data_IF_788315645640
#
_entry.id   IF_788315645640
#
_cell.length_a   1.000
_cell.length_b   1.000
_cell.length_c   1.000
_cell.angle_alpha   90.00
_cell.angle_beta   90.00
_cell.angle_gamma   90.00
#
_symmetry.space_group_name_H-M   'P 1'
#
loop_
_entity.id
_entity.type
_entity.pdbx_description
1 polymer ?
#
# COMPACT_ATOMS: atom_id res chain seq x y z
N UNK A 1 46.14 0.30 -1.88
CA UNK A 1 45.44 -0.43 -0.70
C UNK A 1 44.17 -1.60 -1.31
N UNK A 2 44.27 -2.92 -1.40
CA UNK A 2 43.55 -4.37 -1.75
C UNK A 2 42.66 -3.90 -0.95
N UNK A 3 41.40 -3.34 -1.29
CA UNK A 3 40.39 -3.54 -0.65
C UNK A 3 39.48 -5.15 -0.97
N UNK A 4 39.44 -6.06 0.03
CA UNK A 4 38.84 -7.31 -0.19
C UNK A 4 37.52 -7.10 0.53
N UNK A 5 36.90 -6.84 -0.30
CA UNK A 5 35.44 -7.49 0.16
C UNK A 5 35.58 -9.03 0.47
N UNK A 6 34.72 -9.31 1.39
CA UNK A 6 34.47 -10.78 2.07
C UNK A 6 34.66 -12.01 1.11
N UNK A 7 34.87 -12.67 1.16
CA UNK A 7 34.83 -13.98 0.39
C UNK A 7 33.70 -14.64 0.14
N UNK A 8 32.89 -14.55 1.40
CA UNK A 8 31.21 -14.93 1.26
C UNK A 8 30.30 -14.35 0.70
N UNK A 9 29.92 -14.73 0.04
CA UNK A 9 28.85 -14.21 -1.11
C UNK A 9 27.74 -14.06 0.16
N UNK A 10 27.55 -12.65 -0.24
CA UNK A 10 26.08 -12.19 0.81
C UNK A 10 24.79 -12.75 0.11
N UNK A 11 23.65 -12.35 0.98
CA UNK A 11 22.23 -12.94 0.15
C UNK A 11 21.62 -11.65 -0.79
N UNK A 12 21.53 -11.98 -1.99
CA UNK A 12 20.65 -11.06 -3.06
C UNK A 12 18.56 -11.52 -2.50
N UNK A 13 18.31 -10.21 -2.63
CA UNK A 13 17.06 -10.73 -3.06
C UNK A 13 16.36 -9.30 -4.15
N UNK A 14 16.11 -10.21 -5.16
CA UNK A 14 16.07 -9.05 -6.44
C UNK A 14 14.41 -9.60 -6.87
N UNK A 15 13.76 -7.82 -6.81
CA UNK A 15 12.08 -8.29 -6.90
C UNK A 15 12.10 -7.12 -8.22
N UNK A 16 11.96 -7.95 -9.41
CA UNK A 16 11.45 -7.59 -11.04
C UNK A 16 10.10 -7.60 -11.29
N UNK A 17 10.08 -6.21 -11.76
CA UNK A 17 8.20 -5.97 -12.09
C UNK A 17 8.21 -6.06 -13.54
N UNK A 18 6.94 -6.85 -14.11
CA UNK A 18 7.02 -7.24 -15.23
C UNK A 18 6.65 -5.66 -15.93
N UNK A 19 7.09 -5.36 -17.31
CA UNK A 19 6.75 -3.65 -18.06
C UNK A 19 7.38 -2.53 -17.14
N UNK A 20 8.70 -3.06 -16.49
CA UNK A 20 9.29 -1.98 -15.74
C UNK A 20 10.67 -2.16 -16.02
N UNK A 21 11.31 -0.98 -15.87
CA UNK A 21 12.65 -0.86 -15.80
C UNK A 21 13.36 -1.33 -14.56
N UNK A 22 14.15 -2.23 -14.22
CA UNK A 22 14.60 -2.20 -12.76
C UNK A 22 16.06 -1.81 -12.93
N UNK A 23 15.82 -1.25 -11.82
CA UNK A 23 17.44 -0.09 -11.45
C UNK A 23 17.99 -0.50 -9.89
N UNK A 24 19.19 -1.48 -10.16
CA UNK A 24 19.28 -1.65 -8.57
C UNK A 24 20.85 -0.66 -8.67
N UNK A 25 21.11 -0.24 -7.40
CA UNK A 25 22.30 0.36 -6.73
C UNK A 25 22.98 0.26 -5.42
N UNK A 26 24.23 0.38 -5.43
CA UNK A 26 24.90 0.00 -4.22
C UNK A 26 26.19 1.30 -4.16
N UNK A 27 26.08 1.64 -2.80
CA UNK A 27 26.88 2.76 -2.27
C UNK A 27 28.12 1.96 -1.70
N UNK A 28 29.15 2.00 -1.77
CA UNK A 28 30.63 1.64 -1.47
C UNK A 28 31.05 2.96 -0.17
N UNK A 29 30.72 2.19 0.52
CA UNK A 29 31.43 3.80 2.08
C UNK A 29 32.57 2.94 3.11
N UNK A 30 33.37 3.36 2.92
CA UNK A 30 34.36 3.40 3.39
C UNK A 30 35.13 4.91 4.44
N UNK A 31 35.02 4.95 6.15
CA UNK A 31 34.56 3.82 6.85
C UNK A 31 33.10 4.10 6.59
N UNK A 32 32.19 3.27 7.62
CA UNK A 32 30.78 3.32 7.01
C UNK A 32 30.12 5.04 7.78
N UNK A 33 29.26 5.31 6.76
CA UNK A 33 28.40 6.36 6.58
C UNK A 33 29.40 7.35 5.65
N UNK A 34 30.34 6.79 5.36
CA UNK A 34 31.28 7.90 4.68
C UNK A 34 31.73 7.63 2.57
N UNK A 35 30.70 8.03 1.78
CA UNK A 35 30.67 7.63 0.81
C UNK A 35 32.31 7.49 0.26
N UNK A 36 33.23 6.37 -0.32
CA UNK A 36 34.41 6.39 -1.15
C UNK A 36 34.42 5.59 -2.67
N UNK A 37 35.61 5.93 -3.25
CA UNK A 37 35.25 5.97 -4.66
C UNK A 37 35.20 3.90 -4.86
N UNK A 38 34.61 2.94 -5.52
CA UNK A 38 35.49 1.98 -5.82
C UNK A 38 36.93 1.88 -6.26
N UNK A 39 37.39 0.55 -6.09
CA UNK A 39 38.67 0.34 -6.38
C UNK A 39 38.45 0.82 -8.06
N UNK A 40 40.01 1.14 -8.41
CA UNK A 40 40.00 1.44 -10.15
C UNK A 40 40.37 0.39 -10.50
N UNK A 41 39.65 0.07 -11.88
CA UNK A 41 39.28 -0.94 -12.82
C UNK A 41 38.58 -2.29 -12.29
N UNK A 42 38.40 -2.18 -11.26
CA UNK A 42 37.03 -3.16 -10.97
C UNK A 42 36.05 -3.40 -12.00
N UNK A 43 35.75 -4.21 -12.39
CA UNK A 43 34.11 -4.71 -13.30
C UNK A 43 33.43 -5.21 -12.49
N UNK A 44 32.19 -5.55 -12.44
CA UNK A 44 30.68 -5.88 -12.00
C UNK A 44 29.67 -6.22 -12.67
N UNK A 45 29.34 -7.08 -12.92
CA UNK A 45 27.68 -7.40 -13.30
C UNK A 45 26.66 -8.21 -12.45
N UNK A 46 25.38 -7.90 -13.07
CA UNK A 46 24.56 -9.01 -12.79
C UNK A 46 24.31 -10.24 -13.72
N UNK A 47 24.16 -11.30 -12.91
CA UNK A 47 23.69 -12.42 -13.76
C UNK A 47 22.70 -13.05 -13.51
N UNK A 48 21.89 -13.52 -14.56
CA UNK A 48 20.41 -14.16 -13.53
C UNK A 48 20.55 -15.38 -14.35
N UNK A 49 20.35 -16.64 -13.85
CA UNK A 49 20.72 -17.97 -14.56
C UNK A 49 18.85 -18.51 -14.24
N UNK A 50 18.83 -19.51 -14.58
CA UNK A 50 17.75 -20.72 -14.24
C UNK A 50 18.00 -21.76 -14.05
N UNK A 51 17.92 -22.56 -12.93
CA UNK A 51 18.62 -23.88 -12.53
C UNK A 51 18.22 -24.86 -13.13
N UNK A 52 19.03 -25.87 -14.13
CA UNK A 52 18.45 -26.84 -14.93
C UNK A 52 17.92 -26.03 -16.35
N UNK A 53 18.46 -24.97 -16.49
CA UNK A 53 17.95 -24.56 -18.34
C UNK A 53 19.20 -24.00 -18.41
N UNK A 54 19.39 -23.36 -19.80
CA UNK A 54 20.22 -22.61 -20.92
C UNK A 54 19.65 -21.49 -20.69
N UNK A 55 18.83 -20.75 -19.67
CA UNK A 55 18.50 -18.91 -19.90
C UNK A 55 19.70 -18.61 -18.93
N UNK A 56 20.43 -17.89 -19.33
CA UNK A 56 21.45 -16.82 -19.16
C UNK A 56 21.19 -15.64 -19.22
N UNK A 57 21.20 -14.41 -18.87
CA UNK A 57 21.50 -13.06 -19.14
C UNK A 57 22.51 -12.27 -18.10
N UNK A 58 23.18 -11.25 -18.61
CA UNK A 58 24.32 -10.35 -17.73
C UNK A 58 24.15 -9.33 -18.42
N UNK A 59 24.02 -8.74 -17.30
CA UNK A 59 24.14 -6.95 -17.20
C UNK A 59 25.40 -6.08 -16.57
N UNK A 60 26.12 -5.50 -17.29
CA UNK A 60 27.35 -4.94 -16.93
C UNK A 60 26.39 -3.92 -15.74
N UNK A 61 27.55 -3.66 -14.89
CA UNK A 61 27.47 -2.59 -13.78
C UNK A 61 27.70 -0.84 -14.47
N UNK A 62 27.35 0.07 -14.21
CA UNK A 62 27.53 1.58 -14.36
C UNK A 62 28.70 1.91 -13.21
N UNK A 63 29.96 2.56 -13.10
CA UNK A 63 30.32 2.04 -11.38
C UNK A 63 30.94 3.62 -11.88
N UNK A 64 30.30 4.87 -10.82
CA UNK A 64 30.64 6.32 -10.85
C UNK A 64 30.87 6.33 -9.62
N UNK A 65 32.47 6.93 -9.51
CA UNK A 65 32.69 7.05 -7.80
C UNK A 65 32.44 5.99 -6.73
N UNK A 66 31.63 6.35 -5.93
CA UNK A 66 31.19 5.73 -5.11
C UNK A 66 29.75 4.70 -5.36
N UNK A 67 29.23 5.07 -6.39
CA UNK A 67 27.67 4.24 -7.07
C UNK A 67 28.44 3.55 -7.49
N UNK A 68 27.26 1.98 -7.80
CA UNK A 68 27.45 0.52 -8.80
C UNK A 68 26.33 0.73 -8.74
N UNK A 69 25.79 1.10 -10.07
CA UNK A 69 24.45 0.79 -10.50
C UNK A 69 24.17 -0.28 -11.40
N UNK A 70 23.17 -1.06 -11.74
CA UNK A 70 22.59 -2.09 -12.42
C UNK A 70 21.12 -1.62 -13.48
N UNK A 71 21.23 -1.55 -14.68
CA UNK A 71 19.48 -1.24 -15.63
C UNK A 71 19.40 -2.71 -16.31
N UNK A 72 18.43 -2.86 -16.00
CA UNK A 72 17.44 -3.92 -16.42
C UNK A 72 16.62 -3.56 -17.08
N UNK A 73 16.16 -3.47 -18.50
CA UNK A 73 15.02 -3.06 -19.45
C UNK A 73 13.87 -3.91 -19.34
N UNK A 74 12.90 -3.33 -19.21
CA UNK A 74 11.42 -4.12 -19.39
C UNK A 74 11.21 -4.97 -20.21
N UNK A 75 11.86 -5.20 -21.27
CA UNK A 75 11.55 -6.50 -22.35
C UNK A 75 13.06 -7.33 -22.08
N UNK A 76 13.70 -6.93 -21.47
CA UNK A 76 14.49 -8.03 -20.78
C UNK A 76 13.73 -8.30 -19.66
N UNK A 77 13.37 -7.89 -18.88
CA UNK A 77 12.27 -8.14 -17.17
C UNK A 77 11.24 -8.98 -17.68
N UNK A 78 10.96 -8.95 -18.67
CA UNK A 78 9.59 -10.02 -19.38
C UNK A 78 10.10 -11.06 -19.74
N UNK A 79 11.69 -11.42 -19.97
CA UNK A 79 11.86 -12.65 -20.72
C UNK A 79 12.81 -13.12 -19.04
N UNK A 80 12.61 -13.04 -18.35
CA UNK A 80 13.12 -13.66 -17.15
C UNK A 80 11.88 -14.67 -16.46
N UNK A 81 12.15 -16.42 -16.58
CA UNK A 81 11.16 -16.37 -16.22
C UNK A 81 11.14 -16.91 -14.64
N UNK A 82 9.96 -17.07 -14.32
CA UNK A 82 9.70 -17.42 -12.50
C UNK A 82 10.84 -18.59 -12.22
N UNK A 83 11.57 -18.62 -11.24
CA UNK A 83 12.24 -19.39 -10.56
C UNK A 83 13.76 -18.49 -10.73
N UNK A 84 13.73 -17.50 -11.57
CA UNK A 84 15.44 -17.36 -11.89
C UNK A 84 16.18 -17.25 -10.63
N UNK A 85 17.44 -17.56 -10.51
CA UNK A 85 18.69 -17.04 -9.52
C UNK A 85 19.69 -15.80 -10.20
N UNK A 86 19.45 -14.71 -9.11
CA UNK A 86 20.35 -13.69 -9.55
C UNK A 86 21.82 -13.66 -8.38
N UNK A 87 22.73 -13.50 -9.61
CA UNK A 87 24.43 -13.61 -8.85
C UNK A 87 24.81 -11.98 -9.31
N UNK A 88 25.43 -11.34 -8.25
CA UNK A 88 26.18 -10.20 -8.41
C UNK A 88 27.94 -10.91 -7.89
N UNK A 89 27.90 -10.38 -9.71
CA UNK A 89 29.91 -10.75 -9.61
C UNK A 89 30.58 -9.67 -9.75
N UNK A 90 31.95 -9.96 -8.68
CA UNK A 90 32.77 -8.73 -8.93
C UNK A 90 34.21 -9.14 -9.69
N UNK A 91 34.84 -8.38 -10.37
CA UNK A 91 36.37 -8.70 -11.09
C UNK A 91 36.97 -7.74 -10.67
N UNK A 92 38.26 -8.10 -10.48
CA UNK A 92 39.36 -7.48 -9.85
C UNK A 92 40.45 -7.49 -10.84
N UNK A 93 41.29 -6.59 -11.38
CA UNK A 93 41.97 -6.80 -12.37
C UNK A 93 43.54 -7.84 -11.67
N UNK A 94 43.26 -8.26 -10.36
CA UNK A 94 44.47 -8.95 -9.99
C UNK A 94 43.69 -10.29 -9.42
N UNK A 95 42.59 -10.57 -9.88
CA UNK A 95 41.81 -11.77 -9.13
C UNK A 95 41.17 -12.22 -9.49
N UNK A 96 40.87 -13.57 -9.50
CA UNK A 96 39.64 -13.84 -10.14
C UNK A 96 38.55 -13.72 -9.82
N UNK A 97 37.63 -12.80 -10.92
CA UNK A 97 35.89 -13.05 -10.57
C UNK A 97 35.43 -13.73 -9.49
N UNK A 98 34.77 -13.20 -8.65
CA UNK A 98 33.87 -13.69 -7.34
C UNK A 98 32.43 -13.03 -7.38
N UNK A 99 31.52 -14.24 -6.82
CA UNK A 99 30.51 -14.05 -6.53
C UNK A 99 30.36 -13.45 -5.15
N UNK A 100 29.80 -11.95 -5.41
CA UNK A 100 29.61 -11.48 -4.34
C UNK A 100 28.39 -10.99 -3.90
N UNK A 101 27.18 -11.47 -4.27
CA UNK A 101 25.87 -11.58 -3.98
C UNK A 101 25.30 -12.84 -4.55
N UNK A 102 24.69 -13.50 -4.06
CA UNK A 102 23.48 -14.23 -4.64
C UNK A 102 22.20 -14.86 -4.16
N UNK A 103 21.01 -15.13 -4.77
CA UNK A 103 19.77 -15.41 -4.13
C UNK A 103 18.67 -15.36 -5.20
N UNK A 104 17.52 -15.79 -4.50
CA UNK A 104 16.46 -15.75 -5.95
C UNK A 104 15.35 -14.47 -6.18
N UNK A 105 15.31 -14.65 -7.52
CA UNK A 105 14.73 -13.71 -8.17
C UNK A 105 12.64 -13.76 -8.14
N UNK A 106 12.50 -12.43 -7.39
CA UNK A 106 10.96 -13.09 -7.08
C UNK A 106 10.28 -11.96 -8.58
N UNK A 107 9.30 -12.24 -8.75
CA UNK A 107 8.30 -11.69 -10.28
C UNK A 107 7.10 -11.35 -9.52
N UNK A 108 6.46 -10.13 -8.89
CA UNK A 108 5.29 -9.86 -8.67
C UNK A 108 5.06 -8.05 -9.04
N UNK A 109 3.61 -7.95 -8.69
CA UNK A 109 2.48 -6.79 -9.40
C UNK A 109 2.71 -6.19 -7.90
N UNK A 110 3.10 -6.61 -6.50
CA UNK A 110 3.01 -5.73 -5.75
C UNK A 110 3.74 -4.53 -5.43
N UNK A 111 3.22 -3.14 -6.38
CA UNK A 111 3.66 -1.59 -5.55
C UNK A 111 4.03 -1.44 -7.13
N UNK A 112 3.34 -0.51 -7.79
CA UNK A 112 3.83 0.22 -8.82
C UNK A 112 5.28 1.37 -9.26
N UNK A 113 6.25 0.55 -8.24
CA UNK A 113 7.49 0.76 -8.36
C UNK A 113 8.39 0.24 -7.85
N UNK A 114 9.22 -0.94 -9.06
CA UNK A 114 9.67 -2.27 -8.55
C UNK A 114 11.25 -1.71 -7.89
N UNK A 115 11.12 -1.74 -6.04
CA UNK A 115 11.74 -1.96 -5.26
C UNK A 115 12.00 -2.82 -5.04
N UNK A 116 13.52 -3.10 -6.16
CA UNK A 116 14.74 -4.61 -5.44
C UNK A 116 15.88 -3.67 -5.09
N UNK A 117 16.08 -4.21 -3.74
CA UNK A 117 17.48 -3.96 -2.59
C UNK A 117 18.14 -4.86 -2.89
N UNK A 118 19.11 -4.43 -3.32
CA UNK A 118 20.94 -5.02 -3.07
C UNK A 118 21.55 -4.96 -1.74
N UNK A 119 20.63 -6.03 -1.00
CA UNK A 119 21.06 -5.82 0.93
C UNK A 119 22.56 -6.61 0.70
N UNK A 120 23.81 -5.97 0.22
CA UNK A 120 24.26 -6.61 0.53
C UNK A 120 24.92 -6.27 1.84
N UNK A 121 25.54 -7.31 3.19
CA UNK A 121 26.03 -7.40 4.29
C UNK A 121 27.47 -8.35 3.91
N UNK A 122 28.40 -7.65 3.77
CA UNK A 122 29.91 -7.70 4.12
C UNK A 122 30.06 -7.36 5.45
N UNK A 123 29.99 -8.36 6.12
CA UNK A 123 31.23 -8.22 6.87
C UNK A 123 32.21 -8.85 6.37
N UNK A 124 33.86 -8.73 6.13
CA UNK A 124 34.02 -8.80 7.79
C UNK A 124 35.52 -7.76 7.96
N UNK A 125 36.25 -7.39 9.32
CA UNK A 125 37.43 -7.15 9.37
C UNK A 125 38.16 -5.62 9.08
N UNK A 126 37.25 -5.10 8.02
CA UNK A 126 37.62 -3.69 7.32
C UNK A 126 36.79 -2.25 7.60
N UNK A 127 35.99 -2.63 8.57
CA UNK A 127 35.03 -1.19 8.78
C UNK A 127 34.14 -0.97 7.15
N UNK A 128 34.52 -1.46 6.25
CA UNK A 128 33.63 -0.48 5.08
C UNK A 128 32.59 -2.09 4.97
N UNK A 129 31.45 -1.15 4.47
CA UNK A 129 30.08 -1.27 4.18
C UNK A 129 29.63 -0.75 2.55
N UNK A 130 29.14 -1.71 2.12
CA UNK A 130 28.50 -1.12 0.85
C UNK A 130 26.92 -1.26 1.26
N UNK A 131 26.05 -0.16 1.06
CA UNK A 131 25.37 -0.07 1.66
C UNK A 131 24.31 0.00 0.14
N UNK A 132 22.66 -0.46 0.36
CA UNK A 132 22.09 -0.09 -0.81
C UNK A 132 21.31 0.92 -0.89
N UNK A 133 21.52 2.06 -2.04
CA UNK A 133 21.03 3.27 -2.08
C UNK A 133 19.74 3.14 -2.01
N UNK A 134 18.66 3.71 -0.97
CA UNK A 134 17.42 4.00 -1.58
C UNK A 134 17.10 5.00 -2.28
N UNK A 135 16.26 3.68 -3.75
CA UNK A 135 15.67 5.48 -4.50
C UNK A 135 15.29 6.20 -3.60
N UNK A 136 15.41 7.22 -5.24
CA UNK A 136 14.02 8.89 -4.22
C UNK A 136 12.88 8.33 -3.36
N UNK A 137 13.13 8.96 -2.73
CA UNK A 137 11.87 8.69 -1.93
C UNK A 137 10.88 8.57 -2.80
N UNK A 138 9.60 8.31 -3.13
CA UNK A 138 8.60 8.22 -3.88
C UNK A 138 7.86 9.64 -3.83
N UNK A 139 7.00 9.84 -4.74
CA UNK A 139 6.28 11.21 -4.58
C UNK A 139 5.64 11.04 -3.30
N UNK A 140 5.32 11.67 -2.32
CA UNK A 140 4.32 11.89 -1.27
C UNK A 140 3.09 11.39 -1.88
N UNK A 141 2.56 10.31 -1.26
CA UNK A 141 1.49 10.16 -1.25
C UNK A 141 0.64 11.42 -1.48
N UNK A 142 -0.39 11.51 -2.84
CA UNK A 142 -1.81 12.34 -2.90
C UNK A 142 -2.10 12.88 -1.21
N UNK A 143 -1.46 14.12 -0.67
CA UNK A 143 -2.16 14.48 0.72
C UNK A 143 -3.52 13.57 0.57
N UNK A 144 -3.63 12.89 2.22
CA UNK A 144 -5.20 12.78 2.32
C UNK A 144 -6.43 13.88 2.14
N UNK A 145 -7.22 13.46 1.68
CA UNK A 145 -8.25 14.42 1.41
C UNK A 145 -8.78 15.22 2.60
N UNK A 146 -8.20 16.69 2.49
CA UNK A 146 -7.84 16.87 3.97
C UNK A 146 -9.13 17.37 4.99
N UNK A 147 -10.28 16.69 4.30
CA UNK A 147 -11.32 16.78 5.13
C UNK A 147 -11.18 15.85 6.37
N UNK A 148 -11.73 16.16 7.25
CA UNK A 148 -11.47 14.62 8.79
C UNK A 148 -12.93 14.37 8.62
N UNK A 149 -13.50 14.03 7.30
CA UNK A 149 -14.56 13.46 6.72
C UNK A 149 -14.48 12.55 5.32
N UNK A 150 -14.85 11.24 5.55
CA UNK A 150 -14.49 9.84 4.86
C UNK A 150 -15.51 9.63 3.90
N UNK A 151 -15.79 10.25 2.44
CA UNK A 151 -16.86 10.13 1.70
C UNK A 151 -16.92 9.03 0.93
N UNK A 152 -17.41 8.25 0.69
CA UNK A 152 -17.96 7.11 -0.31
C UNK A 152 -18.97 7.54 -1.41
N UNK A 153 -18.34 7.05 -2.35
CA UNK A 153 -19.33 7.56 -3.60
C UNK A 153 -19.79 6.38 -4.49
N UNK A 154 -21.00 6.22 -4.43
CA UNK A 154 -21.69 4.80 -5.12
C UNK A 154 -23.29 5.01 -5.77
N UNK A 155 -23.70 4.41 -5.98
CA UNK A 155 -25.38 4.19 -7.25
C UNK A 155 -26.08 4.25 -6.21
N UNK A 156 -27.83 5.02 -6.04
CA UNK A 156 -28.32 5.35 -5.63
C UNK A 156 -29.33 3.82 -6.12
N UNK A 157 -29.57 2.92 -4.70
CA UNK A 157 -30.88 1.95 -5.39
C UNK A 157 -32.73 2.12 -5.10
N UNK A 158 -32.39 3.64 -4.85
CA UNK A 158 -33.64 4.19 -4.62
C UNK A 158 -33.68 5.65 -4.93
N UNK A 159 -34.96 6.19 -4.80
CA UNK A 159 -34.70 7.70 -4.29
C UNK A 159 -34.46 7.88 -2.70
N UNK A 160 -33.79 8.39 -3.14
CA UNK A 160 -32.59 8.69 -1.28
C UNK A 160 -32.90 10.14 -1.33
N UNK A 161 -33.76 10.52 -0.10
CA UNK A 161 -33.27 12.13 0.25
C UNK A 161 -32.16 11.86 1.21
N UNK A 162 -31.49 13.44 1.03
CA UNK A 162 -30.18 13.62 1.95
C UNK A 162 -30.51 13.49 3.66
N UNK A 163 -29.42 12.76 4.38
CA UNK A 163 -29.50 13.24 5.62
C UNK A 163 -29.66 12.01 6.43
N UNK A 164 -30.15 10.84 5.47
CA UNK A 164 -30.05 9.45 6.02
C UNK A 164 -29.33 8.27 6.23
N UNK A 165 -29.49 7.08 6.63
CA UNK A 165 -28.25 6.45 6.63
C UNK A 165 -29.21 5.56 5.75
N UNK A 166 -28.03 4.80 5.12
CA UNK A 166 -27.87 4.28 4.06
C UNK A 166 -26.97 2.29 4.41
N UNK A 167 -26.89 1.83 3.25
CA UNK A 167 -26.56 1.02 3.75
C UNK A 167 -26.21 0.16 1.67
N UNK A 168 -25.12 -0.82 1.65
CA UNK A 168 -25.01 -0.62 0.53
C UNK A 168 -25.48 -2.59 0.24
N UNK A 169 -26.14 -2.71 -0.65
CA UNK A 169 -26.44 -4.27 -0.94
C UNK A 169 -25.46 -4.90 -1.89
N UNK A 170 -25.29 -6.42 -1.69
CA UNK A 170 -24.84 -7.60 -2.69
C UNK A 170 -24.41 -6.51 -4.37
N UNK A 171 -25.28 -6.31 -4.59
CA UNK A 171 -25.70 -5.74 -6.29
C UNK A 171 -24.44 -4.14 -6.29
N UNK A 172 -23.57 -3.72 -5.14
CA UNK A 172 -23.00 -2.44 -5.41
C UNK A 172 -24.18 -1.30 -5.10
N UNK A 173 -25.45 -0.95 -4.83
CA UNK A 173 -26.20 -0.03 -4.87
C UNK A 173 -26.96 0.21 -2.99
N UNK A 174 -26.93 1.56 -3.33
CA UNK A 174 -26.97 2.24 -1.81
C UNK A 174 -28.72 2.20 -1.47
N UNK A 175 -29.18 1.87 -0.44
CA UNK A 175 -30.58 1.82 -0.09
C UNK A 175 -30.82 2.20 1.01
N UNK A 176 -32.05 2.28 1.59
CA UNK A 176 -32.08 2.70 2.84
C UNK A 176 -31.58 1.52 4.35
N UNK A 177 -30.81 1.86 5.20
CA UNK A 177 -30.39 1.46 6.09
C UNK A 177 -32.32 0.97 7.07
N UNK A 178 -31.67 -0.24 7.65
CA UNK A 178 -33.31 0.18 8.63
C UNK A 178 -33.00 -1.20 9.82
N UNK A 179 -33.24 -0.57 11.30
CA UNK A 179 -32.63 -1.17 12.35
C UNK A 179 -33.31 -2.43 12.61
N UNK A 180 -34.61 -2.55 11.60
CA UNK A 180 -36.25 -3.43 12.41
C UNK A 180 -35.29 -4.94 10.60
N UNK A 181 -34.72 -4.45 9.90
CA UNK A 181 -34.15 -5.42 8.99
C UNK A 181 -32.80 -6.38 9.26
N UNK A 182 -32.90 -7.53 10.21
CA UNK A 182 -31.68 -8.16 10.43
C UNK A 182 -30.41 -8.42 9.90
N UNK A 183 -30.61 -8.49 8.25
CA UNK A 183 -29.77 -8.92 7.30
C UNK A 183 -28.58 -7.36 7.08
N UNK A 184 -29.23 -6.03 7.53
CA UNK A 184 -28.58 -4.74 7.17
C UNK A 184 -27.02 -5.02 8.68
N UNK A 185 -27.82 -5.80 9.83
CA UNK A 185 -26.95 -5.60 10.95
C UNK A 185 -25.19 -6.01 10.44
N UNK A 186 -24.70 -6.40 9.88
CA UNK A 186 -23.70 -6.63 9.67
C UNK A 186 -23.04 -6.16 8.35
N UNK A 187 -23.76 -5.07 7.75
CA UNK A 187 -23.35 -4.17 6.60
C UNK A 187 -22.68 -3.31 7.13
N UNK A 188 -21.99 -2.28 6.26
CA UNK A 188 -21.46 -0.82 6.19
C UNK A 188 -22.50 -0.03 6.26
N UNK A 189 -22.90 0.86 6.95
CA UNK A 189 -23.90 1.95 7.14
C UNK A 189 -23.39 3.22 7.54
N UNK A 190 -23.76 4.04 6.39
CA UNK A 190 -23.42 5.72 6.56
C UNK A 190 -24.75 6.57 6.22
N UNK A 191 -24.23 7.56 5.89
CA UNK A 191 -25.28 8.41 6.32
C UNK A 191 -25.44 9.76 4.76
N UNK A 192 -26.28 9.53 3.85
CA UNK A 192 -26.27 10.45 2.72
C UNK A 192 -25.98 11.60 2.85
N UNK A 193 -24.72 12.44 2.18
CA UNK A 193 -24.88 13.97 2.08
C UNK A 193 -25.57 14.63 1.41
N UNK A 194 -26.68 14.21 0.72
CA UNK A 194 -27.36 14.95 -0.15
C UNK A 194 -28.34 13.82 -1.18
N UNK A 195 -29.60 14.16 -1.59
CA UNK A 195 -30.73 13.35 -1.93
C UNK A 195 -29.90 13.13 -3.56
N UNK A 196 -30.38 11.90 -3.71
CA UNK A 196 -29.83 11.38 -5.03
C UNK A 196 -31.26 10.54 -5.88
N UNK A 197 -31.64 10.59 -6.87
CA UNK A 197 -32.34 9.32 -7.56
C UNK A 197 -32.35 8.11 -7.74
N UNK A 198 -33.24 6.96 -7.79
CA UNK A 198 -32.56 5.82 -8.33
C UNK A 198 -31.83 5.77 -9.60
N UNK A 199 -30.12 5.42 -9.35
CA UNK A 199 -29.45 4.98 -10.85
C UNK A 199 -28.53 6.47 -10.54
N UNK A 200 -28.63 7.46 -9.82
CA UNK A 200 -28.28 8.56 -9.49
C UNK A 200 -26.61 8.54 -8.39
N UNK A 201 -25.82 8.63 -8.87
CA UNK A 201 -24.07 8.85 -7.82
C UNK A 201 -24.66 9.84 -6.73
N UNK A 202 -24.76 8.45 -5.65
CA UNK A 202 -24.80 9.41 -4.27
C UNK A 202 -23.42 9.28 -3.48
N UNK A 203 -23.13 10.31 -2.57
CA UNK A 203 -22.31 10.60 -1.51
C UNK A 203 -22.53 10.29 -0.05
N UNK A 204 -21.90 9.44 0.57
CA UNK A 204 -22.21 8.87 1.85
C UNK A 204 -20.96 9.14 2.45
N UNK A 205 -21.53 9.81 3.99
CA UNK A 205 -20.56 10.06 4.81
C UNK A 205 -20.60 8.52 5.87
N UNK A 206 -18.83 8.36 5.42
CA UNK A 206 -18.57 6.91 6.46
C UNK A 206 -18.04 7.13 7.64
N UNK A 207 -17.47 8.36 8.02
CA UNK A 207 -17.21 8.89 8.79
C UNK A 207 -16.37 10.59 9.18
N UNK A 208 -16.55 11.20 10.39
CA UNK A 208 -16.78 12.41 10.32
C UNK A 208 -17.70 13.23 10.11
N UNK A 209 -17.16 14.80 10.71
CA UNK A 209 -17.84 15.99 11.06
C UNK A 209 -19.13 16.14 9.54
N UNK A 210 -20.15 15.80 9.77
CA UNK A 210 -21.51 16.29 9.24
C UNK A 210 -22.16 17.35 10.06
N UNK A 211 -23.11 18.48 9.19
CA UNK A 211 -23.65 19.32 9.42
C UNK A 211 -25.18 19.73 8.36
N UNK A 212 -26.23 20.10 9.27
CA UNK A 212 -27.55 19.73 8.68
C UNK A 212 -28.16 20.94 9.51
N UNK A 213 -28.85 22.28 8.92
CA UNK A 213 -29.28 22.88 9.60
C UNK A 213 -31.04 22.61 10.08
N UNK A 214 -31.57 21.28 9.31
CA UNK A 214 -32.83 21.24 10.12
C UNK A 214 -32.61 20.17 11.14
N UNK A 215 -31.80 20.27 11.44
CA UNK A 215 -31.30 19.27 12.74
C UNK A 215 -31.83 19.45 13.75
N UNK A 216 -32.41 19.22 15.09
CA UNK A 216 -32.41 19.69 16.52
C UNK A 216 -32.01 18.85 17.52
N UNK A 217 -31.13 17.99 17.22
CA UNK A 217 -30.62 17.56 17.95
C UNK A 217 -29.92 17.94 19.61
N UNK A 218 -30.03 17.14 20.58
CA UNK A 218 -28.87 17.22 21.69
C UNK A 218 -27.50 17.10 21.79
N UNK A 219 -26.51 17.38 22.47
CA UNK A 219 -25.51 16.50 22.23
C UNK A 219 -25.85 15.43 23.09
N UNK A 220 -25.14 14.07 22.33
CA UNK A 220 -25.34 12.54 22.62
C UNK A 220 -25.70 11.90 21.76
N UNK A 221 -25.59 10.25 21.61
CA UNK A 221 -25.46 8.99 20.65
C UNK A 221 -26.61 9.93 19.68
N UNK A 222 -26.36 8.76 18.61
CA UNK A 222 -27.27 9.46 17.00
C UNK A 222 -27.45 7.72 16.77
N UNK A 223 -28.64 7.15 16.79
CA UNK A 223 -28.80 5.82 16.20
C UNK A 223 -29.80 5.70 14.98
N UNK A 224 -29.50 4.52 14.48
CA UNK A 224 -30.36 3.79 13.37
C UNK A 224 -31.36 3.38 13.40
N UNK A 225 -32.56 4.58 12.80
CA UNK A 225 -33.80 3.93 13.01
C UNK A 225 -34.60 3.30 11.80
N UNK A 226 -35.54 3.29 11.67
CA UNK A 226 -36.38 2.39 10.86
C UNK A 226 -36.59 3.07 9.30
N UNK A 227 -36.20 2.72 8.16
CA UNK A 227 -36.17 3.46 6.89
C UNK A 227 -35.34 4.48 6.55
N UNK A 228 -33.95 4.30 7.20
CA UNK A 228 -33.03 5.37 7.08
C UNK A 228 -33.37 6.78 7.69
N UNK A 229 -33.89 6.47 8.98
CA UNK A 229 -34.14 7.50 9.92
C UNK A 229 -32.93 7.95 10.76
N UNK A 230 -32.36 8.73 11.28
CA UNK A 230 -32.31 9.00 12.14
C UNK A 230 -33.09 9.75 13.55
N UNK A 231 -32.19 9.06 15.06
CA UNK A 231 -32.89 9.19 16.10
C UNK A 231 -32.00 9.49 17.23
N UNK A 232 -32.41 10.09 18.24
CA UNK A 232 -31.76 9.88 19.61
C UNK A 232 -32.74 9.17 20.66
N UNK A 233 -33.69 8.43 19.82
CA UNK A 233 -34.53 7.22 21.17
C UNK A 233 -33.79 5.99 20.79
N UNK A 234 -32.97 5.36 21.58
CA UNK A 234 -32.45 4.26 21.08
C UNK A 234 -33.90 3.20 20.73
N UNK A 235 -33.17 2.58 19.63
CA UNK A 235 -34.47 1.59 19.04
C UNK A 235 -34.49 0.32 20.06
N UNK A 236 -35.76 -0.24 20.00
CA UNK A 236 -35.78 -0.72 21.35
C UNK A 236 -36.58 -2.30 20.70
N UNK A 237 -35.86 -3.55 21.03
CA UNK A 237 -37.23 -5.18 20.35
C UNK A 237 -38.39 -4.95 21.08
N UNK A 238 -39.27 -5.54 20.09
CA UNK A 238 -39.11 -6.09 19.31
C UNK A 238 -39.59 -5.38 17.90
N UNK A 239 -39.47 -4.15 17.78
CA UNK A 239 -39.50 -3.39 16.73
C UNK A 239 -38.53 -3.20 15.55
N UNK A 240 -37.36 -3.23 16.20
CA UNK A 240 -35.75 -3.45 16.41
C UNK A 240 -35.26 -4.54 16.34
N UNK A 241 -34.44 -5.14 15.11
CA UNK A 241 -33.96 -6.32 14.99
C UNK A 241 -32.35 -6.09 15.68
N UNK A 242 -32.03 -4.85 16.00
CA UNK A 242 -30.78 -4.56 16.39
C UNK A 242 -30.41 -3.02 16.12
N UNK A 243 -29.55 -2.64 17.52
CA UNK A 243 -29.10 -1.29 17.87
C UNK A 243 -27.98 -1.03 17.17
N UNK A 244 -27.67 0.00 16.56
CA UNK A 244 -26.17 0.84 16.13
C UNK A 244 -26.34 2.47 16.12
N UNK A 245 -25.39 2.65 16.99
CA UNK A 245 -24.86 3.80 17.24
C UNK A 245 -24.08 4.33 15.71
N UNK A 246 -24.89 5.05 14.95
CA UNK A 246 -24.15 5.59 13.79
C UNK A 246 -23.37 7.08 14.22
N UNK A 247 -23.80 8.01 15.08
CA UNK A 247 -22.81 8.72 14.94
C UNK A 247 -23.21 9.59 16.61
N UNK A 248 -22.71 10.07 17.02
CA UNK A 248 -22.33 11.42 18.05
C UNK A 248 -22.87 12.72 17.53
N UNK A 249 -24.00 13.65 17.89
CA UNK A 249 -24.45 14.84 17.90
C UNK A 249 -23.68 15.18 18.69
N UNK A 250 -22.95 16.09 18.22
CA UNK A 250 -22.21 17.32 19.02
C UNK A 250 -22.68 18.98 19.48
N UNK A 251 -23.21 19.81 18.66
CA UNK A 251 -24.16 20.37 18.53
C UNK A 251 -25.82 20.20 17.76
N UNK A 252 -26.66 20.97 17.83
CA UNK A 252 -27.92 20.61 17.57
C UNK A 252 -27.96 20.34 16.05
N UNK A 253 -27.21 21.15 15.27
CA UNK A 253 -27.30 21.12 13.66
C UNK A 253 -26.34 20.52 12.92
N UNK A 254 -25.22 19.51 14.11
CA UNK A 254 -23.78 19.06 13.85
C UNK A 254 -23.12 17.54 14.69
N UNK A 255 -23.39 16.23 13.85
CA UNK A 255 -23.13 15.09 14.18
C UNK A 255 -21.58 15.00 13.49
N UNK A 256 -20.93 13.82 14.53
CA UNK A 256 -19.66 13.25 13.93
C UNK A 256 -19.99 11.58 13.96
N UNK A 257 -19.88 11.44 13.00
CA UNK A 257 -20.08 10.02 12.21
C UNK A 257 -18.86 9.66 12.68
N UNK A 258 -19.60 8.21 13.47
CA UNK A 258 -18.45 7.34 13.76
C UNK A 258 -19.42 6.11 14.41
N UNK A 259 -19.20 4.67 13.79
CA UNK A 259 -20.30 3.76 13.59
C UNK A 259 -19.72 2.90 14.96
N UNK A 260 -20.63 2.65 15.81
CA UNK A 260 -20.53 1.98 16.69
C UNK A 260 -20.45 0.51 16.11
N UNK A 261 -19.81 -0.84 16.71
CA UNK A 261 -20.61 -1.98 16.55
C UNK A 261 -22.15 -2.36 17.09
N UNK A 262 -22.76 -3.12 15.77
CA UNK A 262 -23.86 -3.44 16.08
C UNK A 262 -24.34 -4.46 17.12
N UNK A 263 -25.06 -4.23 17.68
CA UNK A 263 -25.97 -5.18 18.82
C UNK A 263 -27.40 -5.80 18.38
N UNK A 264 -27.23 -6.73 18.78
CA UNK A 264 -28.66 -7.84 18.25
C UNK A 264 -29.65 -7.21 19.35
N UNK A 265 -30.77 -7.13 19.06
CA UNK A 265 -31.83 -7.22 20.41
C UNK A 265 -32.85 -8.18 20.12
N UNK A 266 -32.41 -8.72 21.07
CA UNK A 266 -33.27 -10.36 21.14
C UNK A 266 -34.75 -10.14 21.90
#
# INVERSE_FOLDING_TARGET
>A
MTLTLGWTAGTLRLTLQPGATFTGRVEYQSPPGTPAPWPPGLSAWLRITVPGSTFERIWPADIDGAVMSWSVQPDDVNEIPLNAHGQLWLDYQDAAPLVWLEGPVLIGSCHASGFGYVAAVPLPDSGAVAVPVPGPPGPPGPPGSGAGTVIVTGTAGAALSGHRAVVQLPDGTYVYASCDDPTHMALPIGITAAAAMMGDQVQIVMFGQMTESSWAWTPGPVFLGIGGSLTQSAPTGPTAAFLTQLAAATAADTVFVDRLPSIALT
#
